data_IF_069852731421
#
_entry.id   IF_069852731421
#
_cell.length_a   1.000
_cell.length_b   1.000
_cell.length_c   1.000
_cell.angle_alpha   90.00
_cell.angle_beta   90.00
_cell.angle_gamma   90.00
#
_symmetry.space_group_name_H-M   'P 1'
#
loop_
_entity.id
_entity.type
_entity.pdbx_description
1 polymer ?
#
# COMPACT_ATOMS: atom_id res chain seq x y z
N UNK A 1 -28.92 -9.97 -11.37
CA UNK A 1 -29.19 -10.87 -10.33
C UNK A 1 -27.78 -10.75 -9.52
N UNK A 2 -27.25 -10.15 -9.03
CA UNK A 2 -25.64 -10.09 -8.33
C UNK A 2 -25.56 -8.85 -8.33
N UNK A 3 -25.91 -7.77 -7.36
CA UNK A 3 -25.15 -6.49 -6.43
C UNK A 3 -26.15 -6.15 -5.43
N UNK A 4 -25.40 -6.67 -4.42
CA UNK A 4 -25.31 -6.54 -2.69
C UNK A 4 -23.79 -6.33 -2.05
N UNK A 5 -22.61 -6.38 -2.72
CA UNK A 5 -21.66 -6.10 -2.16
C UNK A 5 -21.10 -4.30 -1.65
N UNK A 6 -21.88 -3.77 -1.86
CA UNK A 6 -21.84 -2.69 -1.78
C UNK A 6 -23.43 -1.75 -0.22
N UNK A 7 -23.87 -2.66 0.24
CA UNK A 7 -24.43 -2.44 1.32
C UNK A 7 -24.13 -3.68 2.44
N UNK A 8 -23.37 -4.24 2.67
CA UNK A 8 -23.35 -4.59 3.93
C UNK A 8 -23.24 -3.68 5.51
N UNK A 9 -24.23 -3.92 5.97
CA UNK A 9 -24.75 -2.90 7.26
C UNK A 9 -23.62 -3.46 8.45
N UNK A 10 -23.56 -2.85 9.71
CA UNK A 10 -22.65 -3.12 10.51
C UNK A 10 -23.49 -4.55 11.12
N UNK A 11 -25.04 -4.88 10.93
CA UNK A 11 -25.11 -6.09 11.80
C UNK A 11 -25.28 -7.14 10.91
N UNK A 12 -24.69 -7.17 9.55
CA UNK A 12 -24.43 -8.37 8.73
C UNK A 12 -23.04 -9.07 8.98
N UNK A 13 -21.99 -7.61 9.14
CA UNK A 13 -20.78 -7.85 9.74
C UNK A 13 -20.78 -8.73 10.74
N UNK A 14 -21.37 -7.69 11.74
CA UNK A 14 -21.67 -8.81 13.47
C UNK A 14 -22.12 -10.23 13.33
N UNK A 15 -22.70 -10.72 12.49
CA UNK A 15 -23.59 -11.74 12.12
C UNK A 15 -23.01 -12.63 11.40
N UNK A 16 -21.91 -11.81 10.68
CA UNK A 16 -20.81 -13.25 10.04
C UNK A 16 -19.75 -13.29 11.06
N UNK A 17 -19.05 -12.42 11.89
CA UNK A 17 -18.22 -12.74 12.87
C UNK A 17 -18.64 -13.67 14.07
N UNK A 18 -20.05 -13.58 14.12
CA UNK A 18 -20.79 -14.15 15.50
C UNK A 18 -20.37 -15.98 14.78
N UNK A 19 -20.69 -16.24 13.31
CA UNK A 19 -20.45 -17.24 13.07
C UNK A 19 -19.33 -17.87 12.93
N UNK A 20 -18.22 -17.08 12.13
CA UNK A 20 -16.86 -16.91 12.54
C UNK A 20 -16.31 -17.37 14.07
N UNK A 21 -16.62 -17.21 14.83
CA UNK A 21 -16.41 -17.54 16.34
C UNK A 21 -16.88 -18.67 16.73
N UNK A 22 -18.19 -19.04 16.33
CA UNK A 22 -18.58 -20.60 16.49
C UNK A 22 -17.76 -21.58 16.19
N UNK A 23 -17.31 -20.96 14.47
CA UNK A 23 -16.67 -22.27 13.72
C UNK A 23 -14.96 -22.14 14.66
N UNK A 24 -14.53 -21.44 14.77
CA UNK A 24 -13.51 -21.21 15.14
C UNK A 24 -12.81 -20.96 16.66
N UNK A 25 -14.08 -20.33 17.51
CA UNK A 25 -13.99 -20.12 18.70
C UNK A 25 -13.52 -18.70 19.02
N UNK A 26 -14.03 -17.77 20.70
CA UNK A 26 -13.52 -16.77 20.56
C UNK A 26 -11.70 -16.02 20.67
N UNK A 27 -11.44 -17.62 20.89
CA UNK A 27 -9.84 -17.26 21.33
C UNK A 27 -9.09 -17.06 20.22
N UNK A 28 -9.62 -17.87 19.28
CA UNK A 28 -8.81 -18.13 17.70
C UNK A 28 -8.28 -16.18 17.02
N UNK A 29 -9.97 -15.75 17.30
CA UNK A 29 -9.80 -14.56 16.42
C UNK A 29 -8.56 -13.39 16.99
N UNK A 30 -7.97 -13.36 18.29
CA UNK A 30 -7.26 -12.77 18.80
C UNK A 30 -5.61 -13.13 18.52
N UNK A 31 -5.68 -14.55 18.79
CA UNK A 31 -4.62 -15.23 18.28
C UNK A 31 -3.79 -15.10 16.88
N UNK A 32 -4.52 -14.93 15.97
CA UNK A 32 -4.78 -14.72 14.47
C UNK A 32 -4.03 -13.30 14.15
N UNK A 33 -4.97 -12.61 14.95
CA UNK A 33 -4.61 -10.84 15.12
C UNK A 33 -3.00 -10.60 15.57
N UNK A 34 -2.87 -11.56 16.93
CA UNK A 34 -1.72 -11.15 17.36
C UNK A 34 -0.36 -12.12 16.28
N UNK A 35 -0.62 -13.19 15.52
CA UNK A 35 0.31 -13.59 14.89
C UNK A 35 0.28 -13.30 13.32
N UNK A 36 -0.67 -12.36 13.00
CA UNK A 36 -0.28 -11.37 11.67
C UNK A 36 0.17 -10.17 11.77
N UNK A 37 0.48 -9.50 13.29
CA UNK A 37 0.89 -8.29 13.81
C UNK A 37 2.05 -8.57 14.37
N UNK A 38 2.23 -9.44 14.59
CA UNK A 38 3.66 -10.04 14.78
C UNK A 38 4.54 -10.20 13.25
N UNK A 39 3.78 -11.17 12.55
CA UNK A 39 4.45 -11.29 10.72
C UNK A 39 4.61 -9.91 10.42
N UNK A 40 3.24 -8.73 10.43
CA UNK A 40 3.68 -7.71 9.73
C UNK A 40 4.89 -6.75 10.32
N UNK A 41 4.81 -6.56 11.31
CA UNK A 41 6.10 -6.15 11.91
C UNK A 41 7.17 -6.77 11.68
N UNK A 42 7.81 -8.09 11.49
CA UNK A 42 8.89 -8.66 11.10
C UNK A 42 9.18 -8.34 9.95
N UNK A 43 8.16 -8.37 9.12
CA UNK A 43 8.11 -7.88 7.54
C UNK A 43 8.54 -6.28 7.33
N UNK A 44 7.77 -5.57 8.15
CA UNK A 44 8.38 -4.45 7.80
C UNK A 44 9.42 -3.83 8.35
N UNK A 45 10.15 -4.71 9.82
CA UNK A 45 11.64 -4.06 10.07
C UNK A 45 12.11 -4.55 9.47
N UNK A 46 12.96 -5.87 8.90
CA UNK A 46 13.30 -5.95 7.94
C UNK A 46 12.99 -5.59 6.55
N UNK A 47 12.64 -5.33 6.07
CA UNK A 47 12.17 -4.07 4.63
C UNK A 47 12.46 -2.74 4.91
N UNK A 48 12.56 -2.06 6.56
CA UNK A 48 13.04 -1.07 6.65
C UNK A 48 14.65 -1.22 7.06
N UNK A 49 15.47 -1.95 7.26
CA UNK A 49 16.61 -2.39 6.99
C UNK A 49 17.24 -2.38 6.35
N UNK A 50 16.59 -3.20 5.00
CA UNK A 50 17.11 -3.59 3.54
C UNK A 50 16.85 -1.70 2.84
N UNK A 51 16.04 -0.65 3.65
CA UNK A 51 15.76 0.16 2.75
C UNK A 51 16.56 1.48 3.15
N UNK A 52 17.03 1.07 4.50
CA UNK A 52 18.60 1.71 4.96
C UNK A 52 19.34 1.62 4.59
N UNK A 53 19.89 0.48 4.27
CA UNK A 53 20.87 -0.20 4.01
C UNK A 53 21.17 -0.07 2.38
N UNK A 54 20.23 0.40 1.44
CA UNK A 54 19.94 0.21 0.12
C UNK A 54 20.85 1.82 0.09
N UNK A 55 19.81 2.73 0.84
CA UNK A 55 19.98 4.10 1.16
C UNK A 55 21.38 4.54 0.98
N UNK A 56 21.69 3.96 2.33
CA UNK A 56 23.59 4.35 2.47
C UNK A 56 24.39 4.06 1.52
N UNK A 57 24.32 2.83 0.75
CA UNK A 57 24.61 2.09 -0.03
C UNK A 57 24.67 2.93 -1.10
N UNK A 58 23.55 3.22 -1.50
CA UNK A 58 23.49 4.32 -2.77
C UNK A 58 24.50 5.68 -2.79
N UNK A 59 24.16 6.43 -1.63
CA UNK A 59 24.64 7.40 -0.85
C UNK A 59 26.50 7.32 -0.48
N UNK A 60 26.52 6.04 -0.64
CA UNK A 60 28.20 5.64 -0.49
C UNK A 60 29.06 5.14 -1.84
N UNK A 61 27.89 4.72 -2.81
CA UNK A 61 28.27 4.33 -4.10
C UNK A 61 28.34 5.36 -5.07
N UNK A 62 27.91 6.87 -4.09
CA UNK A 62 27.71 8.01 -5.60
C UNK A 62 26.85 7.61 -6.90
N UNK A 63 25.70 7.25 -6.66
CA UNK A 63 24.24 7.36 -7.11
C UNK A 63 24.02 8.55 -7.28
N UNK A 64 25.02 9.99 -7.92
CA UNK A 64 24.92 10.94 -7.30
C UNK A 64 23.41 11.39 -7.56
N UNK A 65 23.60 12.15 -6.74
CA UNK A 65 21.90 12.70 -6.46
C UNK A 65 21.85 13.67 -7.85
N UNK A 66 22.89 13.83 -8.99
CA UNK A 66 22.85 14.27 -10.35
C UNK A 66 21.87 13.04 -11.08
N UNK A 67 21.91 11.90 -10.91
CA UNK A 67 21.76 10.83 -12.05
C UNK A 67 19.50 10.99 -11.42
N UNK A 68 19.71 11.01 -10.50
CA UNK A 68 18.33 11.55 -9.80
C UNK A 68 17.69 12.29 -9.98
N UNK A 69 18.52 13.62 -9.91
CA UNK A 69 18.08 15.42 -10.00
C UNK A 69 17.58 15.40 -11.46
N UNK A 70 18.69 14.61 -12.83
CA UNK A 70 18.37 14.25 -14.50
C UNK A 70 17.22 13.34 -14.38
N UNK A 71 17.02 12.51 -14.14
CA UNK A 71 15.65 11.88 -14.42
C UNK A 71 14.87 12.31 -13.38
N UNK A 72 14.61 13.06 -12.52
CA UNK A 72 13.65 13.80 -11.93
C UNK A 72 13.23 15.34 -12.95
N UNK A 73 14.33 15.71 -13.20
CA UNK A 73 14.05 17.00 -14.41
C UNK A 73 13.33 16.42 -16.13
N UNK A 74 14.11 15.39 -16.11
CA UNK A 74 13.36 14.87 -17.36
C UNK A 74 11.83 13.93 -17.10
N UNK A 75 11.78 13.64 -15.78
CA UNK A 75 10.17 13.45 -15.82
C UNK A 75 9.59 14.66 -15.38
N UNK A 76 9.87 15.23 -15.24
CA UNK A 76 8.98 16.32 -14.71
C UNK A 76 8.31 17.19 -16.52
N UNK A 77 9.69 17.25 -16.86
CA UNK A 77 8.90 17.51 -18.57
C UNK A 77 8.49 16.71 -18.87
N UNK A 78 8.09 15.69 -19.36
CA UNK A 78 7.13 14.46 -19.88
C UNK A 78 6.10 14.83 -19.17
N UNK A 79 6.35 14.75 -17.63
CA UNK A 79 4.59 15.05 -16.86
C UNK A 79 3.65 16.51 -17.31
N UNK A 80 4.14 17.52 -17.92
CA UNK A 80 3.99 18.65 -18.07
C UNK A 80 3.52 18.51 -20.00
N UNK A 81 4.24 18.34 -20.21
CA UNK A 81 3.41 17.50 -22.15
C UNK A 81 2.52 16.48 -22.05
N UNK A 82 2.60 15.38 -21.02
CA UNK A 82 1.37 15.03 -20.80
C UNK A 82 -0.16 15.74 -20.41
N UNK A 83 0.79 16.52 -19.39
CA UNK A 83 -0.58 17.49 -18.96
C UNK A 83 -1.20 18.21 -19.79
N UNK A 84 -0.29 18.59 -20.52
CA UNK A 84 -0.79 19.48 -21.65
C UNK A 84 -1.54 19.04 -22.98
N UNK A 85 -1.10 17.71 -23.31
CA UNK A 85 -2.02 16.61 -24.27
C UNK A 85 -3.36 16.32 -23.27
N UNK A 86 -3.27 15.50 -22.20
CA UNK A 86 -3.98 15.20 -21.55
C UNK A 86 -5.21 16.18 -20.51
N UNK A 87 -4.73 17.62 -20.36
CA UNK A 87 -5.12 18.61 -19.56
C UNK A 87 -7.01 18.97 -20.74
N UNK A 88 -7.05 18.78 -21.73
CA UNK A 88 -8.28 19.16 -22.77
C UNK A 88 -9.16 17.82 -22.59
N UNK A 89 -8.74 17.05 -22.37
CA UNK A 89 -9.70 16.04 -21.25
C UNK A 89 -9.76 15.68 -20.67
N UNK A 90 -9.30 16.27 -19.51
CA UNK A 90 -9.25 16.25 -18.30
C UNK A 90 -10.58 17.48 -17.81
N UNK A 91 -10.46 18.10 -18.46
CA UNK A 91 -11.56 19.57 -18.44
C UNK A 91 -12.81 18.77 -19.38
N UNK A 92 -12.92 17.98 -19.83
CA UNK A 92 -14.38 17.61 -20.50
C UNK A 92 -15.32 16.34 -20.47
N UNK A 93 -14.67 15.99 -18.49
CA UNK A 93 -15.42 14.81 -17.37
C UNK A 93 -15.17 15.72 -16.39
#
# INVERSE_FOLDING_TARGET
MITSLAFISGTEIAFIVFILVMVFGADKIPEIARGLGKGMRIVKDATNDIKSEITKSAEKHGLDTDITTDIKKEVNQVKDDIEKITGPVKRKF
#
